data_IF_557262481276
#
_entry.id   IF_557262481276
#
_cell.length_a   1.000
_cell.length_b   1.000
_cell.length_c   1.000
_cell.angle_alpha   90.00
_cell.angle_beta   90.00
_cell.angle_gamma   90.00
#
_symmetry.space_group_name_H-M   'P 1'
#
loop_
_entity.id
_entity.type
_entity.pdbx_description
1 polymer ?
#
# COMPACT_ATOMS: atom_id res chain seq x y z
N UNK A 1 4.86 7.37 -9.26
CA UNK A 1 3.37 6.68 -9.95
C UNK A 1 3.61 5.65 -10.17
N UNK A 2 2.82 4.51 -10.78
CA UNK A 2 2.48 3.21 -11.28
C UNK A 2 2.27 3.88 -12.78
N UNK A 3 2.51 2.83 -13.87
CA UNK A 3 2.55 3.60 -15.14
C UNK A 3 1.20 3.71 -15.55
N UNK A 4 0.16 2.96 -15.10
CA UNK A 4 -0.74 3.35 -15.42
C UNK A 4 -2.02 4.11 -14.57
N UNK A 5 -1.18 5.08 -13.31
CA UNK A 5 -2.43 5.72 -12.24
C UNK A 5 -3.48 4.98 -11.95
N UNK A 6 -3.90 3.67 -11.88
CA UNK A 6 -4.88 3.41 -11.58
C UNK A 6 -5.12 2.80 -10.43
N UNK A 7 -4.16 2.59 -9.61
CA UNK A 7 -3.54 2.20 -8.43
C UNK A 7 -3.21 3.40 -7.68
N UNK A 8 -3.92 3.66 -6.16
CA UNK A 8 -3.75 4.25 -5.46
C UNK A 8 -3.15 3.83 -3.72
N UNK A 9 -1.60 4.02 -3.55
CA UNK A 9 -1.22 3.68 -2.09
C UNK A 9 -1.21 4.53 -0.76
N UNK A 10 -1.47 4.07 -0.22
CA UNK A 10 -1.26 4.70 1.82
C UNK A 10 -1.51 4.05 2.58
N UNK A 11 -0.94 5.16 3.34
CA UNK A 11 -1.14 4.44 4.61
C UNK A 11 -2.13 4.63 5.74
N UNK A 12 -2.58 3.97 6.70
CA UNK A 12 -3.65 3.89 7.38
C UNK A 12 -3.47 2.97 8.51
N UNK A 13 -4.45 3.30 9.65
CA UNK A 13 -4.82 2.49 11.19
C UNK A 13 -5.63 1.93 11.31
N UNK A 14 -6.69 1.28 9.98
CA UNK A 14 -7.75 1.21 10.32
C UNK A 14 -7.81 -0.79 11.00
N UNK A 15 -8.81 -0.92 11.67
CA UNK A 15 -9.05 -2.03 12.05
C UNK A 15 -9.09 -3.34 11.51
N UNK A 16 -8.06 -4.16 12.00
CA UNK A 16 -7.74 -5.28 11.33
C UNK A 16 -6.58 -5.58 10.47
N UNK A 17 -6.01 -3.97 10.54
CA UNK A 17 -4.35 -4.28 10.34
C UNK A 17 -3.31 -5.28 10.90
N UNK A 18 -2.26 -5.58 10.17
CA UNK A 18 -1.24 -6.36 10.84
C UNK A 18 -0.39 -5.30 11.54
N UNK A 19 -0.05 -4.18 11.58
CA UNK A 19 0.64 -3.62 12.34
C UNK A 19 -0.22 -1.73 13.34
N UNK A 20 0.57 -1.29 13.73
CA UNK A 20 -0.05 0.36 14.14
C UNK A 20 -0.39 0.59 13.17
N UNK A 21 0.39 1.26 11.71
CA UNK A 21 -0.23 1.80 10.52
C UNK A 21 0.12 0.39 9.57
N UNK A 22 -0.64 0.62 8.41
CA UNK A 22 -0.33 -0.36 7.33
C UNK A 22 -0.66 0.39 6.18
N UNK A 23 0.10 -0.51 4.97
CA UNK A 23 -0.06 0.18 3.84
C UNK A 23 -1.39 -0.49 3.00
N UNK A 24 -2.52 0.53 2.55
CA UNK A 24 -3.87 -0.18 1.60
C UNK A 24 -3.44 0.68 0.59
N UNK A 25 -4.07 -0.32 -0.64
CA UNK A 25 -3.99 0.28 -1.73
C UNK A 25 -5.83 0.56 -2.29
N UNK A 26 -6.03 1.35 -3.17
CA UNK A 26 -7.35 1.55 -4.17
C UNK A 26 -7.01 0.81 -5.63
N UNK A 27 -8.46 0.62 -6.40
CA UNK A 27 -8.06 0.15 -7.75
C UNK A 27 -8.89 1.47 -7.98
N UNK A 28 -8.70 1.90 -9.21
CA UNK A 28 -9.62 2.52 -9.73
C UNK A 28 -10.14 1.88 -10.99
N UNK A 29 -11.72 1.61 -11.18
CA UNK A 29 -12.44 1.36 -12.13
C UNK A 29 -13.46 2.30 -12.96
N UNK A 30 -14.35 2.19 -13.76
CA UNK A 30 -15.02 2.92 -14.80
C UNK A 30 -16.10 3.74 -13.35
N UNK A 31 -16.30 3.36 -12.55
CA UNK A 31 -17.06 3.51 -11.23
C UNK A 31 -16.31 4.64 -10.10
N UNK A 32 -15.03 5.05 -10.41
CA UNK A 32 -14.38 5.46 -9.57
C UNK A 32 -13.16 4.68 -8.61
N UNK A 33 -12.56 4.95 -7.19
CA UNK A 33 -11.98 4.52 -6.44
C UNK A 33 -12.57 3.20 -5.63
N UNK A 34 -12.34 1.95 -5.81
CA UNK A 34 -12.59 0.57 -5.15
C UNK A 34 -12.26 1.32 -3.33
N UNK A 35 -12.81 -0.11 -2.46
CA UNK A 35 -12.53 -0.10 -1.62
C UNK A 35 -11.34 -0.20 -1.12
N UNK A 36 -9.86 0.01 -0.29
CA UNK A 36 -9.27 0.00 0.31
C UNK A 36 -8.93 -1.79 0.56
N UNK A 37 -8.10 -2.44 0.26
CA UNK A 37 -7.37 -3.21 -0.16
C UNK A 37 -5.98 -3.37 1.28
N UNK A 38 -6.07 -4.14 2.27
CA UNK A 38 -5.04 -4.42 3.27
C UNK A 38 -3.62 -5.06 2.06
N UNK A 39 -2.52 -4.05 1.85
CA UNK A 39 -1.73 -4.65 1.14
C UNK A 39 -0.89 -6.24 1.89
N UNK A 40 -1.32 -6.84 2.79
CA UNK A 40 -0.87 -7.83 3.35
C UNK A 40 0.69 -8.52 3.69
N UNK A 41 1.14 -9.27 4.25
CA UNK A 41 2.39 -9.47 5.17
C UNK A 41 3.44 -9.23 4.35
N UNK A 42 3.31 -9.21 2.80
CA UNK A 42 4.49 -9.46 2.03
C UNK A 42 5.00 -7.90 2.03
N UNK A 43 4.13 -7.42 2.31
CA UNK A 43 4.50 -5.34 2.17
C UNK A 43 4.40 -5.00 3.34
N UNK A 44 3.57 -4.93 4.53
CA UNK A 44 3.22 -4.70 5.91
C UNK A 44 4.16 -5.47 6.65
N UNK A 45 4.52 -4.60 7.70
CA UNK A 45 5.21 -5.43 9.02
C UNK A 45 4.09 -5.51 10.21
N UNK A 46 4.51 -5.99 11.58
CA UNK A 46 3.96 -5.85 12.54
C UNK A 46 4.27 -4.25 12.95
N UNK A 47 4.84 -3.29 12.39
CA UNK A 47 5.05 -1.99 13.04
C UNK A 47 4.39 -1.24 12.58
N UNK A 48 5.21 0.08 11.92
CA UNK A 48 4.15 1.62 11.53
C UNK A 48 4.82 1.64 9.65
N UNK A 49 4.02 0.91 9.21
CA UNK A 49 4.68 1.19 7.41
C UNK A 49 3.81 2.51 6.40
N UNK A 50 4.65 3.61 6.90
CA UNK A 50 4.44 5.18 6.81
C UNK A 50 4.64 5.54 5.29
N UNK A 51 6.05 4.75 4.69
CA UNK A 51 6.28 5.46 3.63
C UNK A 51 6.27 4.40 2.17
N UNK A 52 5.28 4.54 1.56
CA UNK A 52 5.12 3.49 0.39
C UNK A 52 5.96 3.53 -0.33
N UNK A 53 6.96 3.27 -0.72
CA UNK A 53 7.76 3.25 -2.14
C UNK A 53 7.37 2.34 -3.48
N UNK A 54 6.78 3.00 -4.52
CA UNK A 54 6.50 2.09 -6.08
C UNK A 54 7.79 2.10 -6.77
N UNK A 55 8.31 1.19 -6.66
CA UNK A 55 9.48 0.61 -7.86
C UNK A 55 9.10 0.81 -9.92
N UNK A 56 9.32 1.64 -10.68
CA UNK A 56 8.71 1.53 -11.96
C UNK A 56 8.87 -0.13 -12.14
N UNK A 57 9.44 -1.02 -11.81
CA UNK A 57 9.18 -2.20 -12.19
C UNK A 57 7.87 -3.25 -12.00
N UNK A 58 6.74 -2.68 -10.97
CA UNK A 58 5.84 -3.04 -10.26
C UNK A 58 6.25 -4.00 -9.16
N UNK A 59 7.65 -4.11 -8.73
CA UNK A 59 7.97 -4.38 -7.52
C UNK A 59 8.38 -3.32 -6.48
N UNK A 60 7.23 -3.56 -5.35
CA UNK A 60 7.38 -2.59 -4.20
C UNK A 60 8.88 -2.99 -3.69
N UNK A 61 9.66 -1.65 -3.52
CA UNK A 61 11.09 -2.34 -2.89
C UNK A 61 10.93 -1.39 -1.75
N UNK A 62 11.14 -2.05 -0.35
CA UNK A 62 11.24 -1.31 0.73
C UNK A 62 12.56 -1.07 0.74
N UNK A 63 13.34 0.18 0.68
CA UNK A 63 14.61 0.14 1.57
C UNK A 63 14.74 -0.07 3.11
N UNK A 64 15.22 -1.31 3.11
CA UNK A 64 15.28 -1.40 5.05
C UNK A 64 16.07 -0.87 5.77
N UNK A 65 15.36 0.24 6.30
CA UNK A 65 15.51 1.40 7.25
C UNK A 65 16.25 0.61 8.81
N UNK A 66 17.18 0.53 8.73
CA UNK A 66 18.28 0.73 9.46
C UNK A 66 17.57 1.20 11.06
#
# INVERSE_FOLDING_TARGET
>A
MHPDGNILYFASERPGGLGGTDIYYCVKNDSGWAAPVNAGPLINTPGNDMFPYISVAGDPYFPLSR
#
